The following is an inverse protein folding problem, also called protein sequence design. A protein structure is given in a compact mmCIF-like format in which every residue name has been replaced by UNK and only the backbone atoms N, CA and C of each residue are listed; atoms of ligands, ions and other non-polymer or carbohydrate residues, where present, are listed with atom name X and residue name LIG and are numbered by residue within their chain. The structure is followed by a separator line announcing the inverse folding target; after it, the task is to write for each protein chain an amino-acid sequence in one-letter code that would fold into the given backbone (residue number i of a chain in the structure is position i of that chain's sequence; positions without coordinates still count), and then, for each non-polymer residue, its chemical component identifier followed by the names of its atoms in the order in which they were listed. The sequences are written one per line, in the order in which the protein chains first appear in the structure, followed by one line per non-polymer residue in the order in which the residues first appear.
data_IF_389141559718
#
_entry.id   IF_389141559718
#
_cell.length_a   1.000
_cell.length_b   1.000
_cell.length_c   1.000
_cell.angle_alpha   90.00
_cell.angle_beta   90.00
_cell.angle_gamma   90.00
#
_symmetry.space_group_name_H-M   'P 1'
#
loop_
_entity.id
_entity.type
_entity.pdbx_description
1 polymer ?
#
# COMPACT_ATOMS: atom_id res chain seq x y z
N UNK A 1 -11.24 -57.70 59.12
CA UNK A 1 -11.17 -56.14 60.08
C UNK A 1 -9.46 -56.99 60.48
N UNK A 2 -9.27 -55.39 59.96
CA UNK A 2 -7.90 -54.69 60.71
C UNK A 2 -6.50 -55.80 60.36
N UNK A 3 -5.34 -55.34 60.08
CA UNK A 3 -4.53 -53.92 59.90
C UNK A 3 -3.11 -53.81 59.13
N UNK A 4 -3.17 -52.64 58.78
CA UNK A 4 -1.88 -52.24 58.23
C UNK A 4 -0.31 -52.72 59.47
N UNK A 5 0.59 -52.73 58.65
CA UNK A 5 1.30 -51.64 57.92
C UNK A 5 2.82 -51.89 57.86
N UNK A 6 4.04 -51.72 57.32
CA UNK A 6 5.58 -51.16 56.69
C UNK A 6 6.42 -52.11 56.49
N UNK A 7 7.14 -51.86 55.54
CA UNK A 7 8.38 -51.11 54.99
C UNK A 7 8.56 -50.58 53.96
N UNK A 8 9.12 -49.89 53.35
CA UNK A 8 10.73 -49.83 52.91
C UNK A 8 11.09 -50.22 51.83
N UNK A 9 11.45 -49.62 50.08
CA UNK A 9 12.29 -49.35 49.75
C UNK A 9 11.87 -48.16 48.60
N UNK A 10 13.27 -47.40 48.94
CA UNK A 10 13.42 -46.18 47.40
C UNK A 10 13.98 -46.66 46.65
N UNK A 11 13.35 -46.53 45.32
CA UNK A 11 13.80 -46.92 44.28
C UNK A 11 13.97 -45.86 42.82
N UNK A 12 14.47 -44.82 42.83
CA UNK A 12 14.45 -43.71 41.46
C UNK A 12 14.21 -44.00 40.49
N UNK A 13 13.30 -43.34 39.65
CA UNK A 13 12.83 -43.59 38.64
C UNK A 13 11.79 -41.91 38.07
N UNK A 14 12.67 -40.73 38.45
CA UNK A 14 12.22 -39.52 37.45
C UNK A 14 13.52 -39.15 36.58
N UNK A 15 12.72 -38.28 35.49
CA UNK A 15 13.12 -38.02 34.11
C UNK A 15 13.89 -38.95 33.03
N UNK A 16 13.23 -38.88 32.46
CA UNK A 16 12.67 -38.11 31.50
C UNK A 16 11.80 -38.12 30.40
N UNK A 17 10.26 -37.39 30.35
CA UNK A 17 9.51 -37.42 29.70
C UNK A 17 10.25 -35.74 28.59
N UNK A 18 10.94 -36.02 27.97
CA UNK A 18 10.93 -35.04 27.13
C UNK A 18 10.14 -34.54 26.13
N UNK A 19 9.16 -33.44 27.29
CA UNK A 19 8.41 -32.80 25.86
C UNK A 19 8.63 -32.25 25.00
N UNK A 20 8.52 -32.49 23.93
CA UNK A 20 9.07 -31.64 22.50
C UNK A 20 8.71 -30.32 22.98
N UNK A 21 8.60 -29.21 23.33
CA UNK A 21 8.02 -27.95 23.14
C UNK A 21 8.64 -28.07 21.64
N UNK A 22 7.77 -27.90 20.92
CA UNK A 22 8.15 -27.39 19.56
C UNK A 22 7.35 -26.06 19.93
N UNK A 23 9.09 -25.31 19.48
CA UNK A 23 8.74 -23.25 19.27
C UNK A 23 8.35 -23.70 18.24
N UNK A 24 7.17 -22.96 18.39
CA UNK A 24 6.15 -22.23 17.68
C UNK A 24 6.74 -21.15 17.42
N UNK A 25 7.26 -21.80 16.12
CA UNK A 25 7.53 -20.93 15.04
C UNK A 25 6.65 -19.29 15.34
N UNK A 26 7.40 -18.03 15.62
CA UNK A 26 6.83 -16.84 16.23
C UNK A 26 6.30 -16.17 14.75
N UNK A 27 5.66 -16.81 14.11
CA UNK A 27 4.64 -16.27 13.16
C UNK A 27 4.49 -14.76 13.44
N UNK A 28 5.10 -13.96 12.90
CA UNK A 28 4.55 -12.13 12.75
C UNK A 28 3.23 -11.91 12.30
N UNK A 29 2.36 -11.81 13.53
CA UNK A 29 0.87 -11.90 13.55
C UNK A 29 0.67 -10.39 13.04
N UNK A 30 0.99 -10.67 11.68
CA UNK A 30 0.84 -9.34 10.56
C UNK A 30 -0.62 -9.05 10.28
N UNK A 31 -1.26 -7.82 10.84
CA UNK A 31 -2.44 -7.51 10.99
C UNK A 31 -3.28 -7.88 9.51
N UNK A 32 -4.55 -8.47 10.16
CA UNK A 32 -4.98 -8.98 8.13
C UNK A 32 -5.59 -7.50 7.45
N UNK A 33 -6.03 -6.82 8.20
CA UNK A 33 -6.55 -5.53 7.99
C UNK A 33 -5.61 -4.80 6.62
N UNK A 34 -3.87 -4.83 7.05
CA UNK A 34 -2.80 -4.44 6.25
C UNK A 34 -3.32 -4.78 4.97
N UNK A 35 -1.68 -4.08 4.22
CA UNK A 35 -2.44 -5.15 2.27
C UNK A 35 -1.57 -5.78 2.59
N UNK A 36 -2.29 -7.30 1.87
CA UNK A 36 -1.81 -8.84 2.32
C UNK A 36 -0.54 -8.89 0.51
N UNK A 37 0.07 -9.62 1.11
CA UNK A 37 1.25 -9.82 -0.24
C UNK A 37 0.69 -10.49 -1.28
N UNK A 38 1.18 -10.19 -2.73
CA UNK A 38 0.25 -10.91 -3.11
C UNK A 38 1.75 -11.65 -4.04
N UNK A 39 1.88 -12.99 -4.03
CA UNK A 39 3.03 -13.42 -4.13
C UNK A 39 4.38 -13.23 -3.59
N UNK A 40 5.54 -13.27 -4.14
CA UNK A 40 7.09 -12.57 -3.26
C UNK A 40 7.60 -11.94 -4.56
N UNK A 41 7.14 -11.48 -5.25
CA UNK A 41 8.13 -10.21 -6.16
C UNK A 41 7.46 -9.13 -6.25
N UNK A 42 8.09 -8.55 -6.83
CA UNK A 42 7.97 -6.57 -7.02
C UNK A 42 7.44 -5.96 -5.99
N UNK A 43 7.21 -6.27 -4.35
CA UNK A 43 6.70 -5.85 -3.47
C UNK A 43 5.35 -5.76 -3.75
N UNK A 44 4.37 -6.76 -4.00
CA UNK A 44 3.15 -6.48 -4.66
C UNK A 44 2.56 -6.80 -3.75
N UNK A 45 1.33 -6.40 -3.28
CA UNK A 45 0.21 -6.53 -2.15
C UNK A 45 -1.05 -5.59 -2.36
N UNK A 46 -2.24 -6.35 -2.01
CA UNK A 46 -3.87 -5.74 -2.51
C UNK A 46 -3.53 -5.06 -0.94
N UNK A 47 -4.32 -3.83 -1.00
CA UNK A 47 -4.95 -3.18 -0.25
C UNK A 47 -6.62 -3.62 0.10
N UNK A 48 -6.78 -3.27 -1.10
CA UNK A 48 -8.17 -3.33 -1.16
C UNK A 48 -8.51 -4.37 -2.14
N UNK A 49 -10.24 -4.86 -2.45
CA UNK A 49 -10.45 -5.84 -3.97
C UNK A 49 -9.84 -5.10 -5.00
N UNK A 50 -9.98 -3.35 -4.76
CA UNK A 50 -9.57 -3.23 -6.20
C UNK A 50 -8.60 -2.22 -5.85
N UNK A 51 -7.47 -2.29 -5.21
CA UNK A 51 -6.72 -1.05 -4.95
C UNK A 51 -5.32 -2.21 -4.47
N UNK A 52 -4.21 -2.00 -5.33
CA UNK A 52 -2.40 -2.65 -5.22
C UNK A 52 -1.64 -1.76 -5.10
N UNK A 53 -0.63 -2.09 -4.40
CA UNK A 53 0.46 -1.32 -4.60
C UNK A 53 1.70 -2.21 -4.44
N UNK A 54 2.51 -1.65 -5.23
CA UNK A 54 3.91 -2.49 -5.57
C UNK A 54 5.43 -1.53 -5.76
N UNK A 55 6.33 -2.11 -5.58
CA UNK A 55 7.40 -1.67 -6.17
C UNK A 55 7.86 -1.48 -8.15
N UNK A 56 8.48 -0.99 -8.37
CA UNK A 56 8.90 -1.20 -9.98
C UNK A 56 8.38 -2.05 -10.71
N UNK A 57 7.69 -3.04 -11.33
CA UNK A 57 7.42 -3.76 -11.80
C UNK A 57 8.02 -3.99 -13.42
N UNK A 58 8.27 -4.98 -14.01
CA UNK A 58 8.65 -5.13 -15.40
C UNK A 58 7.61 -6.01 -16.23
N UNK A 59 8.44 -6.22 -17.53
CA UNK A 59 7.27 -6.64 -18.68
C UNK A 59 6.46 -8.03 -18.01
N UNK A 60 7.53 -8.54 -17.09
CA UNK A 60 7.71 -10.00 -16.63
C UNK A 60 6.05 -10.27 -15.47
N UNK A 61 5.80 -8.54 -15.28
CA UNK A 61 4.57 -8.64 -14.51
C UNK A 61 3.24 -8.97 -14.91
N UNK A 62 3.49 -8.52 -16.43
CA UNK A 62 2.06 -8.35 -17.22
C UNK A 62 1.08 -9.76 -16.65
N UNK A 63 1.35 -10.69 -17.34
CA UNK A 63 0.66 -11.86 -16.94
C UNK A 63 0.05 -11.82 -15.54
N UNK A 64 0.45 -11.48 -14.61
CA UNK A 64 0.43 -11.52 -13.39
C UNK A 64 -0.96 -10.07 -13.70
N UNK A 65 -0.62 -9.24 -13.41
CA UNK A 65 -1.20 -7.76 -13.92
C UNK A 65 -2.87 -8.37 -14.92
N UNK A 66 -3.04 -8.77 -15.90
CA UNK A 66 -3.90 -9.70 -16.11
C UNK A 66 -4.84 -10.13 -15.45
N UNK A 67 -3.76 -11.18 -14.87
CA UNK A 67 -5.02 -12.24 -13.84
C UNK A 67 -5.52 -11.60 -12.77
N UNK A 68 -4.84 -10.56 -11.98
CA UNK A 68 -5.85 -9.75 -11.31
C UNK A 68 -6.61 -8.31 -11.91
N UNK A 69 -6.45 -8.46 -12.87
CA UNK A 69 -7.44 -7.35 -13.88
C UNK A 69 -7.75 -6.31 -13.31
N UNK A 70 -5.70 -5.84 -13.36
CA UNK A 70 -5.67 -4.64 -13.24
C UNK A 70 -5.79 -3.96 -14.85
N UNK A 71 -6.63 -2.61 -14.44
CA UNK A 71 -7.07 -2.00 -15.58
C UNK A 71 -6.46 -1.13 -15.48
N UNK A 72 -5.63 0.15 -14.50
CA UNK A 72 -4.89 1.22 -14.49
C UNK A 72 -3.54 1.15 -13.56
N UNK A 73 -2.73 1.07 -14.03
CA UNK A 73 -1.27 1.74 -13.32
C UNK A 73 -0.97 2.86 -13.09
N UNK A 74 -0.54 3.15 -11.95
CA UNK A 74 -0.31 4.73 -11.63
C UNK A 74 1.43 4.87 -10.95
N UNK A 75 2.05 5.62 -11.73
CA UNK A 75 3.29 5.81 -11.85
C UNK A 75 3.80 7.13 -10.51
N UNK A 76 4.40 7.09 -9.60
CA UNK A 76 4.84 8.09 -8.78
C UNK A 76 6.73 8.55 -9.15
N UNK A 77 7.00 7.88 -9.98
CA UNK A 77 8.36 8.31 -10.70
C UNK A 77 8.36 9.39 -11.56
N UNK A 78 9.44 9.76 -12.24
CA UNK A 78 9.45 10.79 -13.26
C UNK A 78 10.04 10.17 -14.72
N UNK A 79 10.51 8.68 -14.56
CA UNK A 79 10.46 7.74 -15.68
C UNK A 79 9.12 7.23 -15.82
N UNK A 80 8.50 7.28 -17.03
CA UNK A 80 7.41 6.66 -17.40
C UNK A 80 7.55 5.15 -17.71
N UNK A 81 6.46 4.37 -17.25
CA UNK A 81 6.26 2.75 -17.13
C UNK A 81 6.12 2.50 -18.89
N UNK A 82 5.65 3.93 -20.03
CA UNK A 82 5.46 3.27 -21.30
C UNK A 82 6.27 2.11 -22.03
N UNK A 83 7.39 1.84 -21.37
CA UNK A 83 8.63 0.60 -21.78
C UNK A 83 8.30 -0.48 -21.63
N UNK A 84 7.61 -0.69 -20.50
CA UNK A 84 7.54 -2.20 -19.87
C UNK A 84 5.74 -2.55 -20.26
N UNK A 85 4.53 -1.40 -20.11
CA UNK A 85 3.47 -1.22 -20.78
C UNK A 85 3.19 -1.06 -22.14
N UNK A 86 3.75 -1.21 -22.71
CA UNK A 86 3.90 -0.98 -24.33
C UNK A 86 2.89 -1.71 -25.12
N UNK A 87 3.23 -3.28 -24.67
CA UNK A 87 1.82 -4.51 -25.28
C UNK A 87 0.62 -4.11 -24.72
N UNK A 88 0.50 -3.89 -23.65
CA UNK A 88 -0.77 -3.89 -22.72
C UNK A 88 -1.55 -3.55 -22.76
N UNK A 89 -2.92 -3.14 -22.38
CA UNK A 89 -4.06 -2.65 -22.63
C UNK A 89 -4.48 -1.71 -21.55
N UNK A 90 -3.87 -1.32 -20.59
CA UNK A 90 -3.64 -1.37 -19.11
C UNK A 90 -3.26 0.66 -19.49
N UNK A 91 -4.43 1.07 -18.70
CA UNK A 91 -3.94 2.23 -18.81
C UNK A 91 -3.29 2.84 -17.98
N UNK A 92 -2.28 3.98 -18.09
CA UNK A 92 -1.08 4.83 -17.59
C UNK A 92 -1.14 6.06 -16.90
N UNK A 93 -1.19 6.49 -15.84
CA UNK A 93 -1.35 7.54 -15.42
C UNK A 93 -0.16 7.78 -14.40
N UNK A 94 0.74 9.19 -14.80
CA UNK A 94 1.68 9.50 -14.50
C UNK A 94 1.69 10.27 -13.80
N UNK A 95 2.03 10.13 -11.71
CA UNK A 95 1.63 11.00 -10.90
C UNK A 95 3.28 11.63 -10.39
N UNK A 96 4.07 11.96 -10.91
CA UNK A 96 5.49 12.06 -10.28
C UNK A 96 5.63 13.46 -8.96
N UNK A 97 5.87 13.32 -8.42
CA UNK A 97 6.30 13.88 -7.01
C UNK A 97 7.92 13.46 -6.74
N UNK A 98 8.34 14.41 -5.73
CA UNK A 98 9.35 14.43 -4.87
C UNK A 98 8.87 14.11 -3.53
N UNK A 99 9.82 13.17 -3.35
CA UNK A 99 9.84 12.25 -1.55
C UNK A 99 10.06 13.52 -0.40
N UNK A 100 10.91 14.32 -0.94
CA UNK A 100 11.63 15.78 -0.41
C UNK A 100 10.63 17.31 0.32
N UNK A 101 9.58 16.99 -0.73
CA UNK A 101 8.78 17.45 -1.22
C UNK A 101 7.45 17.45 -1.25
N UNK A 102 6.76 16.77 -0.21
CA UNK A 102 5.15 16.24 -0.72
C UNK A 102 3.87 17.31 -0.25
N UNK A 103 3.14 18.15 -0.68
CA UNK A 103 2.16 18.87 -0.45
C UNK A 103 0.67 17.82 -0.65
N UNK A 104 -0.16 18.75 -0.14
CA UNK A 104 -1.50 18.39 0.35
C UNK A 104 -2.27 18.10 -1.59
N UNK A 105 -1.84 18.83 -2.49
CA UNK A 105 -2.09 18.79 -3.93
C UNK A 105 -1.76 17.39 -4.81
N UNK A 106 -0.64 16.92 -4.21
CA UNK A 106 -0.02 15.73 -4.77
C UNK A 106 -0.98 14.72 -4.04
N UNK A 107 -1.35 14.66 -2.77
CA UNK A 107 -2.07 13.58 -2.25
C UNK A 107 -3.66 13.90 -2.67
N UNK A 108 -3.71 14.83 -2.94
CA UNK A 108 -5.32 14.53 -3.79
C UNK A 108 -5.70 14.19 -5.05
N UNK A 109 -4.65 14.61 -5.52
CA UNK A 109 -4.44 14.23 -7.04
C UNK A 109 -4.11 12.77 -6.83
N UNK A 110 -3.15 12.16 -6.26
CA UNK A 110 -3.20 10.69 -6.06
C UNK A 110 -4.40 9.91 -5.66
N UNK A 111 -4.88 10.05 -4.87
CA UNK A 111 -6.17 10.19 -3.88
C UNK A 111 -7.18 10.07 -5.37
N UNK A 112 -7.56 11.03 -6.12
CA UNK A 112 -8.75 11.38 -7.20
C UNK A 112 -7.82 10.85 -8.42
N UNK A 113 -7.07 10.04 -8.76
CA UNK A 113 -6.31 9.41 -9.51
C UNK A 113 -6.67 7.94 -9.12
N UNK A 114 -6.65 7.25 -8.40
CA UNK A 114 -7.13 6.17 -7.36
C UNK A 114 -8.88 5.60 -8.38
N UNK A 115 -9.74 6.70 -6.94
CA UNK A 115 -11.48 6.89 -7.29
C UNK A 115 -11.58 6.73 -8.97
N UNK A 116 -11.36 7.79 -9.47
CA UNK A 116 -11.93 7.66 -11.06
C UNK A 116 -11.62 6.01 -11.52
N UNK A 117 -9.76 5.90 -11.46
CA UNK A 117 -9.27 4.84 -12.10
C UNK A 117 -10.06 3.32 -11.36
N UNK A 118 -10.57 3.35 -9.84
CA UNK A 118 -11.31 2.21 -9.77
C UNK A 118 -12.66 2.03 -10.15
N UNK A 119 -13.51 3.12 -10.98
CA UNK A 119 -13.94 2.92 -12.00
C UNK A 119 -14.64 2.10 -13.01
N UNK A 120 -13.19 2.43 -13.79
CA UNK A 120 -12.45 1.50 -15.02
C UNK A 120 -12.11 -0.21 -14.07
N UNK A 121 -11.93 -0.68 -13.48
CA UNK A 121 -11.43 -1.92 -12.43
C UNK A 121 -9.80 -1.72 -11.52
N UNK A 122 -9.66 -2.75 -11.10
CA UNK A 122 -8.64 -2.92 -10.06
C UNK A 122 -7.34 -2.23 -10.41
N UNK A 123 -6.91 -1.19 -9.65
CA UNK A 123 -5.27 -0.35 -9.82
C UNK A 123 -4.41 -0.71 -9.47
N UNK A 124 -3.33 -0.76 -9.94
CA UNK A 124 -2.18 -0.81 -9.25
C UNK A 124 -1.18 0.34 -9.09
N UNK A 125 -1.09 0.88 -8.03
CA UNK A 125 0.01 1.95 -7.63
C UNK A 125 1.53 1.72 -7.19
N UNK A 126 2.73 2.54 -8.40
CA UNK A 126 3.81 2.16 -7.47
C UNK A 126 4.95 3.10 -7.77
N UNK A 127 5.60 2.70 -7.06
CA UNK A 127 7.28 3.88 -7.33
C UNK A 127 8.45 2.60 -7.61
N UNK A 128 9.13 3.34 -6.98
CA UNK A 128 10.57 2.44 -7.52
C UNK A 128 10.72 1.42 -5.93
N UNK A 129 10.85 1.56 -5.27
CA UNK A 129 10.45 0.36 -3.78
C UNK A 129 9.26 -0.09 -3.35
N UNK A 130 8.15 0.94 -3.50
CA UNK A 130 7.11 0.51 -2.97
C UNK A 130 6.68 0.88 -1.84
N UNK A 131 7.87 1.47 -1.22
CA UNK A 131 8.11 1.42 0.58
C UNK A 131 7.66 3.31 0.40
N UNK A 132 8.56 3.88 -0.06
CA UNK A 132 8.97 5.57 -0.03
C UNK A 132 7.39 6.41 -0.28
N UNK A 133 6.82 6.33 -1.14
CA UNK A 133 6.06 7.29 -2.19
C UNK A 133 4.79 6.42 -2.25
N UNK A 134 4.94 5.32 -2.69
CA UNK A 134 3.69 4.30 -2.93
C UNK A 134 3.07 4.27 -1.05
N UNK A 135 4.19 3.95 -0.11
CA UNK A 135 3.81 3.97 1.24
C UNK A 135 2.99 5.16 1.95
N UNK A 136 3.70 6.56 1.67
CA UNK A 136 2.67 7.70 1.98
C UNK A 136 1.51 7.49 0.90
N UNK A 137 1.65 7.38 -0.02
CA UNK A 137 0.07 7.58 -0.79
C UNK A 137 -0.79 6.50 -0.40
N UNK A 138 -0.47 5.20 0.15
CA UNK A 138 -1.02 4.57 0.38
C UNK A 138 -1.47 4.61 1.84
N UNK A 139 -0.45 5.18 2.42
CA UNK A 139 -1.02 5.70 4.07
C UNK A 139 -2.09 6.62 4.26
N UNK A 140 -1.88 7.46 2.58
CA UNK A 140 -2.91 8.58 2.77
C UNK A 140 -4.13 8.51 2.26
N UNK A 141 -4.35 7.59 1.54
CA UNK A 141 -5.66 6.79 1.25
C UNK A 141 -6.06 5.82 2.28
N UNK A 142 -5.67 5.06 3.30
CA UNK A 142 -6.23 4.75 4.38
C UNK A 142 -6.73 5.62 5.44
N UNK A 143 -6.30 6.92 5.53
CA UNK A 143 -6.59 7.73 6.83
C UNK A 143 -7.75 8.11 5.85
N UNK A 144 -7.69 9.38 4.77
CA UNK A 144 -8.84 10.03 3.93
C UNK A 144 -10.19 9.62 3.58
N UNK A 145 -10.03 8.16 2.85
CA UNK A 145 -10.64 7.23 2.31
C UNK A 145 -11.32 6.74 3.01
N UNK A 146 -10.38 5.36 3.57
CA UNK A 146 -11.06 4.42 4.82
C UNK A 146 -11.49 4.76 5.86
N UNK A 147 -10.56 6.12 6.46
CA UNK A 147 -11.40 6.64 7.91
C UNK A 147 -10.28 5.57 9.14
N UNK A 148 -9.61 5.41 8.50
CA UNK A 148 -8.27 5.32 9.83
C UNK A 148 -7.62 6.50 10.40
N UNK A 149 -7.11 5.68 11.65
CA UNK A 149 -6.44 6.81 12.16
C UNK A 149 -5.12 6.94 11.79
N UNK A 150 -4.54 8.11 11.98
CA UNK A 150 -2.90 8.36 11.65
C UNK A 150 -2.08 7.20 12.20
N UNK A 151 -2.24 6.83 13.17
CA UNK A 151 -1.15 5.81 14.25
C UNK A 151 -1.83 4.49 13.29
N UNK A 152 -2.65 3.84 12.88
CA UNK A 152 -2.69 3.04 12.21
C UNK A 152 -2.50 2.50 11.16
N UNK A 153 -2.55 3.71 10.20
CA UNK A 153 -1.81 4.09 8.30
C UNK A 153 -0.07 4.09 8.72
N UNK A 154 0.53 4.85 9.84
CA UNK A 154 1.79 5.00 9.96
C UNK A 154 2.28 3.32 10.70
N UNK A 155 1.44 2.91 11.12
CA UNK A 155 1.84 1.37 11.62
C UNK A 155 2.08 0.14 10.27
N UNK A 156 0.55 0.19 9.49
CA UNK A 156 1.20 -0.60 8.37
C UNK A 156 2.43 0.09 7.58
N UNK A 157 2.42 1.32 7.32
CA UNK A 157 3.43 1.89 6.60
C UNK A 157 4.62 1.19 6.55
N UNK A 158 5.28 1.33 7.97
CA UNK A 158 6.46 0.91 8.34
C UNK A 158 6.35 -0.01 8.97
N UNK A 159 5.31 -0.81 9.68
CA UNK A 159 5.69 -2.26 10.25
C UNK A 159 4.83 -3.35 9.04
N UNK A 160 4.43 -2.81 8.34
CA UNK A 160 3.66 -3.78 6.83
C UNK A 160 4.86 -4.73 6.11
N UNK A 161 6.05 -5.00 6.46
CA UNK A 161 6.73 -5.22 5.95
C UNK A 161 7.21 -5.05 4.11
N UNK A 162 7.15 -3.68 3.84
CA UNK A 162 7.00 -3.35 3.05
C UNK A 162 8.76 -2.69 2.22
N UNK A 163 9.65 -2.94 3.22
CA UNK A 163 11.08 -2.84 3.41
C UNK A 163 11.17 -0.97 4.44
N UNK A 164 12.86 -1.24 4.12
CA UNK A 164 13.04 -0.18 5.34
C UNK A 164 13.96 1.11 4.63
N UNK A 165 13.16 2.25 4.41
CA UNK A 165 14.07 3.30 3.82
C UNK A 165 13.86 4.61 4.54
N UNK A 166 15.29 5.28 4.35
CA UNK A 166 15.26 6.79 5.03
C UNK A 166 14.57 7.47 4.56
N UNK A 167 13.40 7.34 3.50
CA UNK A 167 12.39 8.21 2.89
C UNK A 167 11.54 8.67 3.64
N UNK A 168 11.05 7.68 4.99
CA UNK A 168 9.91 7.66 5.83
C UNK A 168 9.84 8.84 6.21
N UNK A 169 10.89 9.61 6.88
CA UNK A 169 11.01 10.86 7.81
C UNK A 169 10.05 11.45 7.29
N UNK A 170 10.29 12.03 6.01
CA UNK A 170 9.41 13.18 5.23
C UNK A 170 7.96 12.66 5.57
N UNK A 171 7.65 11.66 4.82
CA UNK A 171 5.99 11.05 4.73
C UNK A 171 5.51 11.23 5.87
N UNK A 172 6.35 10.59 6.58
CA UNK A 172 5.82 10.80 7.88
C UNK A 172 5.64 12.05 8.73
N UNK A 173 6.11 13.05 8.64
CA UNK A 173 6.47 14.25 8.62
C UNK A 173 4.98 14.99 8.15
N UNK A 174 4.86 14.62 7.24
CA UNK A 174 3.79 15.04 6.42
C UNK A 174 2.25 14.52 7.19
N UNK A 175 2.57 13.39 6.91
CA UNK A 175 0.75 12.48 7.82
C UNK A 175 0.92 13.22 8.84
N UNK A 176 1.60 13.45 9.93
CA UNK A 176 1.36 13.93 11.15
C UNK A 176 1.06 15.58 11.24
N UNK A 177 1.42 16.05 10.35
CA UNK A 177 1.08 17.63 10.15
C UNK A 177 -0.26 17.78 9.04
N UNK A 178 -0.53 16.51 8.54
CA UNK A 178 -1.52 16.80 7.46
C UNK A 178 -3.27 17.04 8.52
N UNK A 179 -3.58 18.03 7.69
CA UNK A 179 -5.33 18.33 8.53
C UNK A 179 -6.64 17.37 7.70
N UNK A 180 -6.21 16.30 7.66
CA UNK A 180 -7.61 15.09 7.58
C UNK A 180 -8.81 15.86 6.90
N UNK A 181 -9.66 16.32 7.72
CA UNK A 181 -10.84 17.02 7.69
C UNK A 181 -10.42 17.64 6.85
N UNK A 182 -9.72 18.88 6.91
CA UNK A 182 -9.73 19.80 5.48
C UNK A 182 -9.42 18.97 3.97
N UNK A 183 -8.45 17.53 3.97
CA UNK A 183 -8.16 16.92 2.69
C UNK A 183 -9.63 16.20 2.04
N UNK A 184 -10.49 15.86 3.15
CA UNK A 184 -11.66 15.34 2.80
C UNK A 184 -12.89 16.22 2.37
N UNK A 185 -12.78 17.62 3.02
CA UNK A 185 -13.21 18.59 2.38
C UNK A 185 -12.84 19.11 1.23
N UNK A 186 -11.65 19.16 0.84
CA UNK A 186 -11.17 19.50 -0.57
C UNK A 186 -11.30 18.63 -1.68
N UNK A 187 -11.02 17.03 -1.01
CA UNK A 187 -11.87 16.04 -2.11
C UNK A 187 -13.10 15.87 -2.56
N UNK A 188 -14.21 15.80 -1.72
CA UNK A 188 -15.31 16.43 -1.82
C UNK A 188 -16.09 17.74 -2.56
N UNK A 189 -15.21 18.66 -2.63
CA UNK A 189 -15.60 20.06 -3.03
C UNK A 189 -14.80 20.04 -4.34
N UNK A 190 -13.79 18.80 -5.02
CA UNK A 190 -12.74 19.55 -6.06
C UNK A 190 -11.87 20.05 -6.08
N UNK A 191 -11.32 20.67 -5.13
CA UNK A 191 -10.53 21.67 -4.53
C UNK A 191 -8.87 20.61 -4.84
N UNK A 192 -8.12 21.49 -5.69
CA UNK A 192 -6.99 21.12 -6.13
C UNK A 192 -6.16 20.83 -4.94
N UNK A 193 -6.17 22.11 -3.62
CA UNK A 193 -5.11 21.57 -2.71
C UNK A 193 -6.28 22.37 -1.37
N UNK A 194 -5.94 21.89 0.02
CA UNK A 194 -6.09 22.58 1.20
C UNK A 194 -6.24 23.88 1.47
N UNK A 195 -5.08 24.50 0.29
CA UNK A 195 -5.25 26.32 0.35
C UNK A 195 -5.92 26.76 -0.22
N UNK A 196 -6.73 28.03 0.32
CA UNK A 196 -7.74 28.53 -0.46
C UNK A 196 -7.18 29.49 -1.47
N UNK A 197 -5.75 29.30 -1.68
CA UNK A 197 -5.00 30.53 -3.02
C UNK A 197 -5.05 29.31 -4.65
N UNK A 198 -5.04 27.92 -4.23
CA UNK A 198 -4.43 27.20 -5.26
C UNK A 198 -6.04 26.78 -6.12
N UNK A 199 -5.65 27.49 -7.69
CA UNK A 199 -6.98 27.74 -8.47
C UNK A 199 -6.30 26.44 -9.11
N UNK A 200 -7.46 25.44 -9.12
CA UNK A 200 -7.51 24.25 -10.23
C UNK A 200 -7.27 25.01 -11.84
N UNK A 201 -6.28 24.38 -12.37
CA UNK A 201 -6.30 24.44 -14.10
C UNK A 201 -6.76 23.14 -14.39
N UNK A 202 -8.61 23.37 -14.22
CA UNK A 202 -9.25 22.31 -14.87
C UNK A 202 -8.77 22.00 -16.53
N UNK A 203 -7.90 21.99 -16.44
CA UNK A 203 -7.78 22.06 -18.49
C UNK A 203 -6.60 20.80 -19.01
N UNK A 204 -6.32 20.09 -17.67
CA UNK A 204 -5.47 19.10 -18.15
C UNK A 204 -5.77 17.72 -18.11
N UNK A 205 -6.62 17.50 -17.49
CA UNK A 205 -7.26 16.03 -16.99
C UNK A 205 -8.16 15.75 -18.19
N UNK A 206 -8.65 16.43 -19.37
CA UNK A 206 -9.37 15.69 -20.52
C UNK A 206 -8.47 15.67 -21.61
N UNK A 207 -7.53 16.23 -21.70
CA UNK A 207 -6.55 16.21 -23.06
C UNK A 207 -5.69 14.66 -23.08
N UNK A 208 -5.73 14.13 -22.26
CA UNK A 208 -5.00 13.00 -22.78
C UNK A 208 -6.04 11.53 -23.23
N UNK A 209 -7.22 11.62 -23.03
CA UNK A 209 -8.25 11.10 -23.84
C UNK A 209 -8.76 11.37 -25.28
N UNK A 210 -7.81 12.26 -25.66
CA UNK A 210 -9.21 12.20 -27.10
C UNK A 210 -7.84 12.77 -28.30
N UNK A 211 -6.72 12.28 -28.15
CA UNK A 211 -6.12 12.58 -29.19
C UNK A 211 -5.48 11.23 -30.32
N UNK A 212 -6.18 10.35 -30.13
CA UNK A 212 -6.10 8.93 -31.00
C UNK A 212 -7.49 8.96 -31.72
N UNK A 213 -7.85 9.72 -32.53
CA UNK A 213 -8.82 10.24 -33.49
C UNK A 213 -8.40 11.02 -34.11
N UNK A 214 -7.33 10.76 -35.16
CA UNK A 214 -7.68 11.32 -36.51
C UNK A 214 -5.80 11.94 -37.18
N UNK A 215 -6.38 10.21 -37.87
CA UNK A 215 -4.79 10.73 -39.35
C UNK A 215 -5.14 9.89 -39.84
N UNK A 216 -6.59 9.94 -41.15
CA UNK A 216 -6.89 9.30 -42.34
C UNK A 216 -5.37 9.94 -43.11
#
# INVERSE_FOLDING_TARGET
MFNTRILLALGLALMSLLNTVQADEAASIRSPEWAQPVGNQYNLHQMTPTLYRSALPDERALPLLHTLKIATVINFLPESDAQWLQSSDIKQVELSYRTNHVDDADVLAAIRAIQAAEADGPVLMHCKHGADRTGLMAAMYRVVVQGWSKEDALNEMTLGGFGSSNGFKDGVRYMIKADVDKLRTALANGDCSTSAFALCSMKDWITTTGQQEKKL
#
